data_IF_680078153072
#
_entry.id   IF_680078153072
#
_cell.length_a   1.000
_cell.length_b   1.000
_cell.length_c   1.000
_cell.angle_alpha   90.00
_cell.angle_beta   90.00
_cell.angle_gamma   90.00
#
_symmetry.space_group_name_H-M   'P 1'
#
loop_
_entity.id
_entity.type
_entity.pdbx_description
1 polymer ?
#
# COMPACT_ATOMS: atom_id res chain seq x y z
N UNK A 1 -4.09 19.41 -22.87
CA UNK A 1 -2.78 18.21 -23.68
C UNK A 1 -1.90 18.08 -22.41
N UNK A 2 -2.44 18.95 -21.22
CA UNK A 2 -1.70 18.40 -19.82
C UNK A 2 -2.70 17.51 -19.01
N UNK A 3 -3.80 17.51 -18.97
CA UNK A 3 -4.74 16.21 -18.72
C UNK A 3 -4.73 14.60 -19.30
N UNK A 4 -3.81 14.45 -20.22
CA UNK A 4 -3.62 13.59 -20.42
C UNK A 4 -2.10 12.42 -20.31
N UNK A 5 -1.16 13.06 -19.57
CA UNK A 5 0.04 12.73 -18.81
C UNK A 5 -0.01 12.61 -17.48
N UNK A 6 -1.20 13.30 -16.65
CA UNK A 6 -1.36 12.80 -15.79
C UNK A 6 -2.33 11.89 -15.49
N UNK A 7 -3.57 11.49 -16.01
CA UNK A 7 -4.02 9.84 -16.03
C UNK A 7 -3.15 8.84 -16.26
N UNK A 8 -2.10 9.11 -16.89
CA UNK A 8 -1.20 8.46 -17.31
C UNK A 8 -0.75 8.01 -15.94
N UNK A 9 0.40 8.96 -15.50
CA UNK A 9 0.65 8.39 -14.64
C UNK A 9 0.34 8.36 -13.13
N UNK A 10 -1.32 8.17 -13.02
CA UNK A 10 -2.06 7.81 -11.85
C UNK A 10 -2.37 6.13 -12.18
N UNK A 11 -2.65 6.10 -13.48
CA UNK A 11 -3.19 4.31 -14.26
C UNK A 11 -1.59 3.62 -13.65
N UNK A 12 -0.65 4.28 -13.67
CA UNK A 12 0.69 3.42 -13.46
C UNK A 12 0.24 3.11 -12.07
N UNK A 13 0.37 3.74 -11.16
CA UNK A 13 0.34 3.49 -9.53
C UNK A 13 -0.76 3.32 -9.36
N UNK A 14 -2.09 3.29 -9.48
CA UNK A 14 -3.59 2.36 -9.51
C UNK A 14 -2.96 1.26 -10.18
N UNK A 15 -2.61 0.82 -11.24
CA UNK A 15 -2.02 -0.72 -11.98
C UNK A 15 -0.85 -1.42 -10.92
N UNK A 16 -0.30 -0.45 -10.08
CA UNK A 16 0.98 -1.34 -9.34
C UNK A 16 0.68 -1.35 -8.08
N UNK A 17 -0.55 -0.84 -7.74
CA UNK A 17 -0.71 -1.29 -6.45
C UNK A 17 -2.30 -2.34 -6.37
N UNK A 18 -2.92 -2.45 -7.72
CA UNK A 18 -3.97 -3.25 -7.91
C UNK A 18 -3.37 -4.60 -8.00
N UNK A 19 -2.06 -4.46 -9.06
CA UNK A 19 -1.23 -5.51 -9.32
C UNK A 19 -0.57 -6.43 -8.01
N UNK A 20 0.03 -5.41 -7.33
CA UNK A 20 0.32 -6.13 -5.39
C UNK A 20 -0.83 -6.40 -5.17
N UNK A 21 -1.86 -5.86 -4.33
CA UNK A 21 -3.02 -6.30 -4.20
C UNK A 21 -3.66 -7.45 -5.05
N UNK A 22 -3.66 -8.08 -6.33
CA UNK A 22 -4.13 -9.22 -7.24
C UNK A 22 -2.95 -10.27 -6.74
N UNK A 23 -1.30 -9.75 -6.49
CA UNK A 23 -0.90 -10.92 -5.97
C UNK A 23 -1.09 -11.41 -4.94
N UNK A 24 -1.24 -10.62 -4.07
CA UNK A 24 -1.56 -10.81 -2.98
C UNK A 24 -2.41 -11.76 -2.12
N UNK A 25 -3.75 -11.12 -2.88
CA UNK A 25 -4.96 -12.38 -3.00
C UNK A 25 -4.43 -13.67 -3.62
N UNK A 26 -4.19 -13.82 -4.69
CA UNK A 26 -3.72 -15.07 -5.42
C UNK A 26 -3.19 -16.08 -4.78
N UNK A 27 -2.09 -15.14 -3.47
CA UNK A 27 -1.46 -15.82 -2.78
C UNK A 27 -1.81 -16.93 -1.72
N UNK A 28 -3.08 -15.88 -1.06
CA UNK A 28 -4.03 -16.01 0.23
C UNK A 28 -4.78 -16.96 -0.58
N UNK A 29 -5.39 -17.02 -1.63
CA UNK A 29 -5.89 -17.97 -2.22
C UNK A 29 -5.77 -19.28 -2.28
N UNK A 30 -4.07 -19.48 -3.01
CA UNK A 30 -3.47 -20.85 -3.02
C UNK A 30 -3.48 -21.16 -1.88
N UNK A 31 -3.00 -20.33 -0.67
CA UNK A 31 -3.01 -21.07 0.63
C UNK A 31 -4.07 -21.48 1.12
N UNK A 32 -5.34 -21.00 0.76
CA UNK A 32 -6.49 -21.53 1.83
C UNK A 32 -7.05 -22.87 0.86
N UNK A 33 -6.73 -22.53 -0.80
CA UNK A 33 -7.02 -23.91 -1.17
C UNK A 33 -6.20 -25.68 -0.96
N UNK A 34 -5.12 -25.05 -1.15
CA UNK A 34 -3.72 -26.15 -0.63
C UNK A 34 -4.30 -26.76 0.74
N UNK A 35 -5.18 -26.07 2.14
CA UNK A 35 -5.46 -26.44 3.44
C UNK A 35 -6.70 -27.26 3.37
N UNK A 36 -7.25 -26.32 2.48
CA UNK A 36 -9.21 -27.41 2.05
C UNK A 36 -9.27 -28.45 1.21
N UNK A 37 -7.62 -28.45 0.29
CA UNK A 37 -8.46 -30.03 -0.52
C UNK A 37 -7.51 -31.05 0.24
N UNK A 38 -6.16 -30.90 1.99
CA UNK A 38 -5.97 -31.64 2.71
C UNK A 38 -6.93 -32.13 3.28
N UNK A 39 -7.77 -31.38 4.22
CA UNK A 39 -8.91 -31.59 4.42
C UNK A 39 -9.57 -32.62 3.66
N UNK A 40 -9.99 -32.01 2.82
CA UNK A 40 -10.91 -32.62 1.73
C UNK A 40 -10.66 -34.43 1.57
N UNK A 41 -9.34 -34.53 1.29
CA UNK A 41 -8.26 -35.73 1.07
C UNK A 41 -8.35 -36.90 2.70
N UNK A 42 -8.69 -35.98 3.28
CA UNK A 42 -8.42 -36.98 4.61
C UNK A 42 -9.58 -37.14 4.97
N UNK A 43 -10.83 -36.90 4.57
CA UNK A 43 -11.91 -37.28 4.75
C UNK A 43 -12.64 -38.47 3.52
N UNK A 44 -12.11 -39.24 3.04
CA UNK A 44 -12.24 -40.02 2.45
C UNK A 44 -12.43 -41.57 3.28
N UNK A 45 -13.39 -41.74 3.81
CA UNK A 45 -13.49 -42.67 5.30
C UNK A 45 -13.19 -44.32 5.16
N UNK A 46 -12.76 -44.73 4.25
CA UNK A 46 -13.07 -46.06 4.49
C UNK A 46 -11.50 -46.62 5.13
N UNK A 47 -10.46 -45.64 5.58
CA UNK A 47 -9.43 -45.88 5.97
C UNK A 47 -9.41 -46.04 7.68
N UNK A 48 -11.03 -45.64 8.00
CA UNK A 48 -11.05 -45.34 9.51
C UNK A 48 -11.30 -46.56 10.67
N UNK A 49 -11.11 -47.49 9.88
CA UNK A 49 -10.89 -49.09 10.76
C UNK A 49 -10.34 -49.34 11.52
N UNK A 50 -9.18 -48.54 11.61
CA UNK A 50 -7.67 -49.02 12.59
C UNK A 50 -7.76 -47.56 13.66
N UNK A 51 -8.44 -47.16 14.17
CA UNK A 51 -8.84 -45.99 14.94
C UNK A 51 -8.61 -45.96 16.33
N UNK A 52 -8.48 -46.82 17.02
CA UNK A 52 -7.95 -46.94 18.30
C UNK A 52 -6.57 -45.90 18.95
N UNK A 53 -5.90 -45.96 18.01
CA UNK A 53 -3.77 -45.55 18.47
C UNK A 53 -3.95 -44.10 17.95
N UNK A 54 -4.02 -43.73 16.52
CA UNK A 54 -3.84 -42.85 15.64
C UNK A 54 -4.80 -41.43 15.91
N UNK A 55 -6.15 -42.01 16.70
CA UNK A 55 -6.98 -40.88 16.68
C UNK A 55 -6.48 -39.85 17.96
N UNK A 56 -5.76 -40.84 18.86
CA UNK A 56 -5.35 -39.98 20.18
C UNK A 56 -3.47 -38.91 19.86
N UNK A 57 -3.30 -39.44 18.59
CA UNK A 57 -1.82 -38.55 17.94
C UNK A 57 -2.73 -37.17 17.31
N UNK A 58 -3.88 -37.90 16.52
CA UNK A 58 -4.24 -36.23 15.89
C UNK A 58 -4.94 -35.45 16.34
N UNK A 59 -5.57 -35.88 17.72
CA UNK A 59 -6.24 -34.77 19.26
C UNK A 59 -4.92 -33.96 19.50
N UNK A 60 -4.17 -34.24 19.61
CA UNK A 60 -2.89 -33.27 19.78
C UNK A 60 -2.07 -32.43 19.26
N UNK A 61 -2.11 -32.66 17.50
CA UNK A 61 -1.66 -32.23 16.47
C UNK A 61 -2.33 -31.26 15.00
N UNK A 62 -3.35 -31.51 16.05
CA UNK A 62 -4.47 -31.15 14.74
C UNK A 62 -4.99 -30.04 14.48
N UNK A 63 -4.52 -29.68 15.86
CA UNK A 63 -5.29 -27.77 15.79
C UNK A 63 -3.93 -26.76 15.57
N UNK A 64 -2.62 -27.39 15.39
CA UNK A 64 -1.70 -26.41 15.88
C UNK A 64 -1.47 -25.90 14.12
N UNK A 65 -1.69 -25.99 12.99
CA UNK A 65 -1.40 -26.10 11.89
C UNK A 65 -2.50 -24.89 11.56
N UNK A 66 -3.42 -24.58 11.51
CA UNK A 66 -4.48 -23.92 10.52
C UNK A 66 -3.66 -22.05 11.28
N UNK A 67 -3.51 -22.33 12.77
CA UNK A 67 -3.66 -20.98 13.06
C UNK A 67 -1.82 -20.28 12.76
N UNK A 68 -1.16 -21.50 12.70
CA UNK A 68 -0.10 -20.76 11.66
C UNK A 68 -0.27 -20.24 10.49
N UNK A 69 -0.72 -20.86 10.02
CA UNK A 69 -1.11 -20.53 8.27
C UNK A 69 -1.63 -19.18 8.38
N UNK A 70 -3.06 -18.93 9.43
CA UNK A 70 -3.68 -17.83 9.79
C UNK A 70 -2.40 -16.58 10.51
N UNK A 71 -1.60 -16.67 10.72
CA UNK A 71 -0.87 -16.11 11.22
C UNK A 71 0.16 -15.36 10.48
N UNK A 72 1.09 -16.30 9.36
CA UNK A 72 1.61 -16.03 8.37
C UNK A 72 0.70 -15.18 7.23
N UNK A 73 -0.37 -15.23 6.88
CA UNK A 73 -1.35 -14.47 6.15
C UNK A 73 -1.16 -13.34 6.98
N UNK A 74 -2.16 -12.90 8.24
CA UNK A 74 -1.73 -11.81 8.76
C UNK A 74 -0.74 -11.06 8.87
N UNK A 75 0.54 -11.74 9.05
CA UNK A 75 1.76 -10.91 9.12
C UNK A 75 2.19 -10.34 7.66
N UNK A 76 2.03 -10.97 6.73
CA UNK A 76 2.10 -10.94 5.04
C UNK A 76 1.56 -9.88 4.51
N UNK A 77 0.37 -9.54 5.10
CA UNK A 77 -0.98 -8.02 4.66
C UNK A 77 -0.37 -7.38 5.74
N UNK A 78 0.21 -7.41 7.04
CA UNK A 78 0.81 -6.26 7.38
C UNK A 78 1.82 -5.63 6.98
N UNK A 79 2.87 -6.62 6.64
CA UNK A 79 4.14 -5.83 6.06
C UNK A 79 3.78 -5.56 4.62
N UNK A 80 2.71 -5.81 3.84
CA UNK A 80 2.81 -5.48 2.20
C UNK A 80 1.98 -4.35 2.72
N UNK A 81 1.21 -4.13 3.31
CA UNK A 81 0.42 -2.76 3.47
C UNK A 81 1.16 -1.45 4.11
N UNK A 82 1.92 -2.37 5.02
CA UNK A 82 2.78 -0.95 5.61
C UNK A 82 3.82 -0.36 4.73
N UNK A 83 4.63 -1.24 4.11
CA UNK A 83 5.12 -0.87 3.14
C UNK A 83 5.06 -0.18 1.58
N UNK A 84 3.63 -0.36 1.31
CA UNK A 84 3.13 0.23 0.21
C UNK A 84 2.35 1.75 0.50
N UNK A 85 1.76 1.67 1.63
CA UNK A 85 1.43 2.87 2.36
C UNK A 85 2.68 3.91 2.53
N UNK A 86 3.26 3.26 3.37
CA UNK A 86 4.42 4.33 3.65
C UNK A 86 5.49 4.82 2.59
N UNK A 87 5.61 3.91 1.05
CA UNK A 87 6.20 4.32 -0.26
C UNK A 87 4.99 5.12 -0.68
N UNK A 88 3.91 5.17 -0.44
CA UNK A 88 2.98 5.78 -1.58
C UNK A 88 3.01 7.26 -0.24
N UNK A 89 2.83 7.07 0.96
CA UNK A 89 3.03 8.66 1.71
C UNK A 89 4.54 9.13 1.22
N UNK A 90 5.45 8.95 1.45
CA UNK A 90 6.35 8.93 1.78
C UNK A 90 7.08 10.00 -0.12
N UNK A 91 6.90 9.22 -1.20
CA UNK A 91 6.58 10.06 -2.13
C UNK A 91 5.94 11.52 -2.61
N UNK A 92 5.03 11.26 -1.85
CA UNK A 92 3.90 12.49 -2.10
C UNK A 92 4.57 13.72 -1.19
N UNK A 93 4.94 13.20 0.05
CA UNK A 93 5.74 13.83 0.97
C UNK A 93 6.58 14.63 0.49
N UNK A 94 7.70 13.81 -0.11
CA UNK A 94 8.99 14.05 -0.66
C UNK A 94 8.90 15.56 -1.38
N UNK A 95 7.81 15.19 -2.87
CA UNK A 95 7.74 16.82 -3.23
C UNK A 95 6.99 17.72 -2.80
N UNK A 96 6.54 18.02 -1.07
CA UNK A 96 6.16 18.71 -0.92
C UNK A 96 7.86 19.73 -0.21
N UNK A 97 8.94 18.74 0.34
CA UNK A 97 10.02 19.14 0.96
C UNK A 97 10.87 19.48 0.04
N UNK A 98 10.74 18.97 -1.49
CA UNK A 98 11.59 19.48 -2.33
C UNK A 98 11.20 20.91 -2.67
N UNK A 99 9.36 21.16 -2.84
CA UNK A 99 9.31 22.75 -3.22
C UNK A 99 9.91 23.56 -2.04
N UNK A 100 9.48 23.19 -0.50
CA UNK A 100 10.15 24.40 0.73
C UNK A 100 11.81 24.25 0.19
N UNK A 101 12.51 23.42 0.13
CA UNK A 101 13.63 22.87 -0.64
C UNK A 101 14.08 24.77 -1.40
N UNK A 102 13.57 24.58 -2.19
CA UNK A 102 13.59 25.30 -3.79
C UNK A 102 13.32 26.87 -3.12
N UNK A 103 12.37 26.58 -2.52
CA UNK A 103 11.62 28.53 -1.88
C UNK A 103 12.90 28.92 -1.17
N UNK A 104 13.21 27.75 -0.38
CA UNK A 104 14.51 28.26 0.77
C UNK A 104 16.00 28.66 -0.09
N UNK A 105 16.22 28.18 -1.15
CA UNK A 105 17.04 28.88 -2.07
C UNK A 105 16.92 29.84 -2.67
N UNK A 106 15.79 30.44 -2.65
CA UNK A 106 15.19 32.20 -3.62
C UNK A 106 14.59 31.58 -4.89
N UNK A 107 14.17 29.85 -5.30
CA UNK A 107 13.38 30.02 -5.69
C UNK A 107 11.78 30.27 -6.08
N UNK A 108 11.31 30.96 -6.25
CA UNK A 108 9.76 31.71 -6.17
C UNK A 108 8.92 31.08 -6.88
N UNK A 109 9.18 30.79 -7.88
CA UNK A 109 8.28 30.23 -9.38
C UNK A 109 8.10 28.96 -9.06
N UNK A 110 8.69 27.71 -8.14
CA UNK A 110 8.37 26.46 -7.92
C UNK A 110 7.01 26.03 -7.30
N UNK A 111 6.50 25.10 -7.94
CA UNK A 111 5.59 24.67 -7.56
C UNK A 111 5.36 23.16 -7.14
N UNK A 112 3.89 22.52 -6.35
CA UNK A 112 4.33 21.36 -6.10
C UNK A 112 2.87 20.54 -6.44
N UNK A 113 3.14 20.01 -8.00
CA UNK A 113 1.97 19.14 -7.94
C UNK A 113 1.85 17.28 -7.59
N UNK A 114 0.78 18.22 -6.46
CA UNK A 114 0.52 16.76 -5.40
C UNK A 114 -0.93 16.73 -5.35
N UNK A 115 -1.87 16.34 -6.76
CA UNK A 115 -2.99 15.64 -6.52
C UNK A 115 -3.99 14.98 -5.43
N UNK A 116 -4.76 15.28 -5.63
CA UNK A 116 -5.72 14.55 -4.49
C UNK A 116 -6.71 15.14 -3.91
N UNK A 117 -7.36 14.35 -2.95
CA UNK A 117 -8.77 15.42 -2.46
C UNK A 117 -8.39 15.02 -0.60
N UNK A 118 -7.09 14.71 -0.18
CA UNK A 118 -6.25 14.33 0.97
C UNK A 118 -5.87 15.60 1.78
N UNK A 119 -5.54 15.19 2.78
CA UNK A 119 -4.78 16.10 3.76
C UNK A 119 -3.86 17.06 2.80
N UNK A 120 -2.82 15.80 2.00
CA UNK A 120 -1.82 16.10 1.57
C UNK A 120 -1.93 16.92 0.48
N UNK A 121 -2.86 16.91 -0.35
CA UNK A 121 -3.21 17.84 -1.43
C UNK A 121 -3.69 19.15 -0.81
N UNK A 122 -4.35 19.27 0.37
CA UNK A 122 -4.95 20.28 0.75
C UNK A 122 -3.34 21.01 1.71
N UNK A 123 -2.74 20.35 1.74
CA UNK A 123 -1.05 21.27 2.48
C UNK A 123 -0.80 21.70 1.18
N UNK A 124 -0.25 20.93 -0.07
CA UNK A 124 0.00 21.54 -1.07
C UNK A 124 -0.23 22.61 -1.70
N UNK A 125 -1.44 22.96 -1.83
CA UNK A 125 -2.37 24.26 -1.86
C UNK A 125 -1.99 25.07 -1.49
N UNK A 126 -1.97 24.54 0.26
CA UNK A 126 -1.97 26.17 0.97
C UNK A 126 -0.27 26.50 0.80
N UNK A 127 0.37 25.41 0.65
CA UNK A 127 2.32 25.82 0.22
C UNK A 127 2.20 26.72 -0.83
N UNK A 128 1.47 25.86 -2.24
CA UNK A 128 1.62 26.88 -3.37
C UNK A 128 1.05 28.32 -3.60
N UNK A 129 -0.25 28.72 -2.17
CA UNK A 129 -0.54 29.91 -2.44
C UNK A 129 0.72 30.92 -1.41
N UNK A 130 1.12 30.17 -0.52
CA UNK A 130 2.00 30.94 0.25
C UNK A 130 3.25 31.22 -0.71
N UNK A 131 4.00 30.51 -1.26
CA UNK A 131 4.83 31.15 -2.29
C UNK A 131 4.21 31.76 -3.38
N UNK A 132 3.07 31.85 -3.70
CA UNK A 132 2.43 33.34 -4.41
C UNK A 132 2.43 34.00 -4.02
N UNK A 133 2.19 34.07 -3.02
CA UNK A 133 2.45 35.46 -2.28
C UNK A 133 3.65 36.31 -2.10
N UNK A 134 4.60 35.38 -1.57
CA UNK A 134 6.30 35.78 -1.26
C UNK A 134 6.79 35.75 -2.47
N UNK A 135 6.26 35.72 -3.86
CA UNK A 135 6.52 35.98 -5.38
C UNK A 135 6.03 37.53 -5.61
N UNK A 136 4.93 37.82 -4.85
CA UNK A 136 4.31 38.91 -5.76
C UNK A 136 4.84 39.61 -4.64
N UNK A 137 5.23 39.54 -3.42
CA UNK A 137 5.67 40.73 -2.81
C UNK A 137 7.16 41.17 -3.09
N UNK A 138 7.98 39.71 -3.70
CA UNK A 138 9.57 40.00 -4.32
C UNK A 138 9.19 41.10 -5.67
N UNK A 139 8.27 40.64 -6.32
CA UNK A 139 8.16 41.65 -7.78
C UNK A 139 7.92 42.92 -7.21
N UNK A 140 6.76 42.89 -6.22
CA UNK A 140 6.24 44.72 -6.20
C UNK A 140 7.69 45.85 -5.04
N UNK A 141 8.50 44.33 -4.86
CA UNK A 141 10.13 45.26 -4.10
C UNK A 141 10.83 45.44 -5.22
N UNK A 142 10.79 45.24 -6.13
CA UNK A 142 11.57 45.58 -7.50
C UNK A 142 11.50 46.82 -8.19
N UNK A 143 10.14 47.03 -8.11
CA UNK A 143 9.05 47.91 -8.82
C UNK A 143 9.46 49.39 -8.11
N UNK A 144 9.81 49.55 -6.47
CA UNK A 144 9.99 50.35 -5.91
C UNK A 144 11.46 51.18 -5.81
#
# INVERSE_FOLDING_TARGET
MVTCSILCSNLDLKLKIALTLVFVVLVTLMVAGSLAYVIFVDLDPEFLAQKAEVAAVYEIWGTSSELLEIALALSSFAIASGMLLGWHLTRRLHKLVELVKKIKEGELTARADVRGDDEIAYLADNLNDLVRHLENENIRSKDA
#
